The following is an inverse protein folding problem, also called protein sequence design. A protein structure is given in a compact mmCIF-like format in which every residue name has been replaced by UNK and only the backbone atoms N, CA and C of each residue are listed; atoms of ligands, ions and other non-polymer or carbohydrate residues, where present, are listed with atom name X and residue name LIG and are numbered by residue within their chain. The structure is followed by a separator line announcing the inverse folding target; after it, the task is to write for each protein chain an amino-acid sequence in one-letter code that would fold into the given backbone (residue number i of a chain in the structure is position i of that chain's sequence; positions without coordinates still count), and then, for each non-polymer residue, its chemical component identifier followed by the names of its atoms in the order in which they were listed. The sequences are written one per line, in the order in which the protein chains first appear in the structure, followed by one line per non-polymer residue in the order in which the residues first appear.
data_IF_048661620902
#
_entry.id   IF_048661620902
#
_cell.length_a   1.000
_cell.length_b   1.000
_cell.length_c   1.000
_cell.angle_alpha   90.00
_cell.angle_beta   90.00
_cell.angle_gamma   90.00
#
_symmetry.space_group_name_H-M   'P 1'
#
loop_
_entity.id
_entity.type
_entity.pdbx_description
1 polymer ?
#
# COMPACT_ATOMS: atom_id res chain seq x y z
N UNK A 1 -23.99 -33.66 -4.86
CA UNK A 1 -22.41 -32.74 -5.39
C UNK A 1 -22.97 -32.55 -4.21
N UNK A 2 -22.17 -32.87 -3.20
CA UNK A 2 -21.69 -31.97 -1.72
C UNK A 2 -20.27 -31.00 -1.67
N UNK A 3 -20.32 -29.83 -1.58
CA UNK A 3 -19.05 -28.87 -1.96
C UNK A 3 -18.57 -29.15 0.11
N UNK A 4 -17.66 -29.79 -0.06
CA UNK A 4 -16.55 -30.20 1.01
C UNK A 4 -16.29 -28.78 1.34
N UNK A 5 -16.60 -28.07 2.65
CA UNK A 5 -16.28 -27.35 2.99
C UNK A 5 -14.92 -26.69 3.17
N UNK A 6 -14.27 -24.92 2.47
CA UNK A 6 -13.40 -24.50 2.42
C UNK A 6 -12.44 -24.09 4.00
N UNK A 7 -11.73 -24.79 4.35
CA UNK A 7 -11.43 -24.69 5.40
C UNK A 7 -10.30 -23.78 5.24
N UNK A 8 -11.00 -22.34 5.77
CA UNK A 8 -10.05 -20.88 5.87
C UNK A 8 -8.83 -21.24 6.46
N UNK A 9 -8.08 -21.74 6.39
CA UNK A 9 -6.66 -21.87 7.07
C UNK A 9 -5.99 -20.31 7.05
N UNK A 10 -6.02 -19.61 7.88
CA UNK A 10 -5.06 -18.52 8.04
C UNK A 10 -3.75 -19.00 8.28
N UNK A 11 -3.35 -18.80 6.87
CA UNK A 11 -1.50 -18.80 6.77
C UNK A 11 -1.20 -17.58 6.63
N UNK A 12 -1.07 -16.86 7.94
CA UNK A 12 0.14 -15.39 7.92
C UNK A 12 1.09 -15.76 6.76
N UNK A 13 1.59 -15.28 5.90
CA UNK A 13 2.47 -15.41 5.22
C UNK A 13 3.85 -15.99 6.21
N UNK A 14 4.80 -16.73 5.75
CA UNK A 14 6.07 -16.52 5.58
C UNK A 14 6.81 -15.93 5.93
N UNK A 15 6.36 -14.55 6.42
CA UNK A 15 6.91 -13.43 6.87
C UNK A 15 6.95 -13.86 8.48
N UNK A 16 7.37 -14.40 9.09
CA UNK A 16 7.40 -14.15 10.50
C UNK A 16 7.50 -13.05 11.73
N UNK A 17 6.84 -12.82 11.38
CA UNK A 17 6.40 -11.22 12.53
C UNK A 17 4.51 -11.83 12.81
N UNK A 18 4.05 -12.84 13.66
CA UNK A 18 3.15 -12.75 14.09
C UNK A 18 2.60 -11.25 15.22
N UNK A 19 1.59 -11.67 14.98
CA UNK A 19 0.91 -10.05 15.67
C UNK A 19 2.07 -9.75 16.94
N UNK A 20 2.11 -10.54 17.60
CA UNK A 20 3.13 -10.86 19.06
C UNK A 20 4.14 -10.11 19.05
N UNK A 21 5.08 -10.69 17.93
CA UNK A 21 6.38 -9.77 17.60
C UNK A 21 6.22 -8.38 16.97
N UNK A 22 5.40 -8.45 16.41
CA UNK A 22 4.81 -6.75 16.13
C UNK A 22 4.34 -5.48 16.85
N UNK A 23 3.50 -6.65 18.32
CA UNK A 23 3.48 -5.47 19.51
C UNK A 23 4.52 -5.44 20.36
N UNK A 24 5.40 -6.26 20.30
CA UNK A 24 6.94 -6.87 21.41
C UNK A 24 7.42 -5.36 20.50
N UNK A 25 7.85 -5.02 19.23
CA UNK A 25 8.78 -4.10 18.42
C UNK A 25 7.86 -2.63 18.85
N UNK A 26 7.10 -2.65 18.99
CA UNK A 26 6.32 -1.68 19.12
C UNK A 26 6.45 -0.86 20.69
N UNK A 27 6.39 -2.21 21.61
CA UNK A 27 6.14 -1.71 23.09
C UNK A 27 8.35 -1.72 23.56
N UNK A 28 8.85 -2.11 22.82
CA UNK A 28 10.11 -1.74 22.91
C UNK A 28 10.97 -0.13 22.51
N UNK A 29 10.02 0.00 21.38
CA UNK A 29 9.78 1.39 20.68
C UNK A 29 9.77 2.61 21.49
N UNK A 30 8.74 2.17 22.37
CA UNK A 30 7.57 3.03 23.58
C UNK A 30 9.04 3.26 24.54
N UNK A 31 9.56 2.31 24.67
CA UNK A 31 10.45 2.25 25.70
C UNK A 31 11.60 2.94 25.39
N UNK A 32 11.92 3.09 24.13
CA UNK A 32 13.15 3.56 23.66
C UNK A 32 12.68 4.99 23.53
N UNK A 33 11.77 5.62 22.83
CA UNK A 33 10.82 6.55 22.80
C UNK A 33 11.47 7.39 23.80
N UNK A 34 10.57 6.83 25.13
CA UNK A 34 10.52 7.51 26.72
C UNK A 34 12.36 7.82 27.35
N UNK A 35 12.93 6.73 26.97
CA UNK A 35 14.33 6.95 27.32
C UNK A 35 14.91 8.27 26.52
N UNK A 36 14.58 8.16 25.45
CA UNK A 36 15.38 9.43 24.35
C UNK A 36 14.74 10.68 24.94
N UNK A 37 13.50 10.80 24.95
CA UNK A 37 12.45 11.98 25.59
C UNK A 37 13.49 12.02 26.93
N UNK A 38 13.62 11.13 28.54
CA UNK A 38 14.01 11.38 29.63
C UNK A 38 15.89 11.99 28.78
N UNK A 39 16.46 11.58 28.41
CA UNK A 39 17.75 12.13 28.32
C UNK A 39 18.05 13.08 27.06
N UNK A 40 17.16 13.79 26.85
CA UNK A 40 17.45 14.69 25.52
C UNK A 40 18.07 16.26 25.57
N UNK A 41 19.14 16.09 26.82
CA UNK A 41 19.57 17.70 27.12
C UNK A 41 19.67 18.42 25.94
N UNK A 42 19.75 20.14 25.81
CA UNK A 42 20.10 21.01 24.82
C UNK A 42 19.10 20.63 23.47
N UNK A 43 18.00 19.78 23.60
CA UNK A 43 17.08 19.79 22.25
C UNK A 43 15.69 20.09 22.84
N UNK A 44 15.41 21.34 23.67
CA UNK A 44 14.33 21.93 24.42
C UNK A 44 13.46 22.50 22.66
N UNK A 45 14.48 22.85 21.93
CA UNK A 45 13.45 23.58 20.58
C UNK A 45 12.66 22.44 20.60
N UNK A 46 12.90 21.18 19.76
CA UNK A 46 12.12 20.56 19.57
C UNK A 46 10.81 19.94 20.62
N UNK A 47 9.44 19.23 19.71
CA UNK A 47 8.73 18.97 21.04
C UNK A 47 9.30 17.56 21.16
N UNK A 48 8.88 16.98 22.50
CA UNK A 48 8.90 15.29 22.12
C UNK A 48 9.04 14.43 21.37
N UNK A 49 9.57 13.21 20.90
CA UNK A 49 9.65 12.30 20.35
C UNK A 49 8.42 11.75 20.21
N UNK A 50 7.60 11.32 19.60
CA UNK A 50 6.51 10.31 19.28
C UNK A 50 7.11 9.22 18.62
N UNK A 51 6.49 7.91 18.41
CA UNK A 51 6.67 7.20 17.17
C UNK A 51 5.31 7.38 16.32
N UNK A 52 5.64 7.42 15.14
CA UNK A 52 5.14 7.72 13.56
C UNK A 52 5.20 6.59 12.42
N UNK A 53 4.44 6.02 11.69
CA UNK A 53 4.40 4.88 11.00
C UNK A 53 5.18 5.71 9.48
N UNK A 54 6.35 4.95 9.16
CA UNK A 54 7.03 5.64 7.78
C UNK A 54 6.04 5.55 6.62
N UNK A 55 4.73 4.81 6.57
CA UNK A 55 3.74 4.60 5.79
C UNK A 55 4.63 4.27 3.92
N UNK A 56 6.26 4.42 3.81
CA UNK A 56 6.40 4.43 2.62
C UNK A 56 7.06 2.97 2.56
N UNK A 57 7.44 2.36 3.28
CA UNK A 57 8.28 0.62 3.64
C UNK A 57 7.22 0.18 4.79
N UNK A 58 7.23 -1.31 4.46
CA UNK A 58 6.08 -1.46 5.35
C UNK A 58 7.00 -2.35 6.21
N UNK A 59 7.83 -1.96 6.69
CA UNK A 59 8.54 -2.58 8.04
C UNK A 59 9.59 -1.03 8.38
N UNK A 60 9.35 -0.09 8.09
CA UNK A 60 10.11 1.13 8.67
C UNK A 60 9.13 1.65 10.12
N UNK A 61 9.56 2.61 10.81
CA UNK A 61 9.17 3.14 11.75
C UNK A 61 9.57 4.35 12.04
N UNK A 62 8.95 5.44 12.24
CA UNK A 62 9.21 7.12 12.27
C UNK A 62 9.56 7.32 13.85
N UNK A 63 10.67 7.65 14.10
CA UNK A 63 10.97 8.70 15.76
C UNK A 63 10.63 10.08 15.08
N UNK A 64 9.41 10.67 15.14
CA UNK A 64 8.91 12.13 14.65
C UNK A 64 9.51 13.16 16.04
N UNK A 65 10.00 14.46 15.61
CA UNK A 65 9.40 15.45 16.13
C UNK A 65 8.80 16.55 15.65
N UNK A 66 7.49 16.54 16.15
CA UNK A 66 6.84 17.82 15.57
C UNK A 66 7.16 18.85 14.58
N UNK A 67 7.02 19.75 13.63
CA UNK A 67 7.39 21.17 13.38
C UNK A 67 7.35 21.77 14.65
N UNK A 68 8.54 22.07 14.63
CA UNK A 68 9.09 23.60 15.24
C UNK A 68 8.05 24.91 14.43
N UNK A 69 7.92 25.44 15.65
CA UNK A 69 6.85 26.39 15.01
C UNK A 69 6.99 27.99 14.31
N UNK A 70 8.50 28.16 14.49
CA UNK A 70 9.44 28.82 13.48
C UNK A 70 9.35 28.22 12.27
N UNK A 71 9.69 27.09 11.76
CA UNK A 71 10.61 26.70 10.64
C UNK A 71 9.35 25.46 9.39
N UNK A 72 8.51 24.83 10.68
CA UNK A 72 7.11 24.39 9.77
C UNK A 72 8.33 22.74 9.57
N UNK A 73 8.86 22.39 9.44
CA UNK A 73 9.91 21.32 9.43
C UNK A 73 9.69 20.06 10.66
N UNK A 74 9.23 19.05 10.42
CA UNK A 74 9.25 18.03 10.89
C UNK A 74 11.00 17.03 10.88
N UNK A 75 11.28 16.92 12.21
CA UNK A 75 12.34 16.19 12.05
C UNK A 75 12.09 14.60 12.38
N UNK A 76 12.70 13.72 11.73
CA UNK A 76 12.50 12.16 11.77
C UNK A 76 13.83 11.13 11.37
N UNK A 77 13.73 10.42 12.31
CA UNK A 77 14.80 9.02 12.25
C UNK A 77 14.09 7.78 12.04
N UNK A 78 14.38 7.18 11.02
CA UNK A 78 13.89 5.98 10.33
C UNK A 78 14.23 4.84 10.78
N UNK A 79 13.66 3.71 11.08
CA UNK A 79 13.90 2.60 11.68
C UNK A 79 13.82 1.35 11.16
N UNK A 80 14.13 0.68 10.55
CA UNK A 80 13.51 -0.71 10.33
C UNK A 80 13.69 -1.67 10.87
N UNK A 81 12.09 -1.93 11.31
CA UNK A 81 11.90 -3.19 12.43
C UNK A 81 12.11 -4.61 11.40
N UNK A 82 12.43 -4.81 10.54
CA UNK A 82 12.62 -6.02 9.76
C UNK A 82 14.30 -6.36 10.54
N UNK A 83 14.88 -5.55 10.85
CA UNK A 83 15.97 -6.19 11.50
C UNK A 83 16.01 -6.17 12.88
N UNK A 84 15.30 -7.55 13.12
CA UNK A 84 15.23 -7.96 14.26
C UNK A 84 16.54 -7.84 15.28
N UNK A 85 17.92 -8.43 14.62
CA UNK A 85 18.82 -8.97 14.61
C UNK A 85 19.68 -8.07 15.83
N UNK A 86 19.21 -6.54 15.81
CA UNK A 86 20.52 -5.63 16.82
C UNK A 86 18.95 -5.44 17.71
N UNK A 87 19.69 -5.31 19.00
CA UNK A 87 18.58 -5.12 20.29
C UNK A 87 18.20 -3.70 19.78
N UNK A 88 17.33 -3.07 20.11
CA UNK A 88 17.30 -1.44 20.39
C UNK A 88 17.97 -1.43 21.79
N UNK A 89 18.96 -1.08 21.62
CA UNK A 89 19.63 -0.80 22.64
C UNK A 89 20.37 0.62 23.06
N UNK A 90 20.37 1.26 24.08
CA UNK A 90 21.28 2.77 24.07
C UNK A 90 22.24 2.94 23.00
N UNK A 91 22.17 2.31 22.42
CA UNK A 91 23.35 2.98 21.30
C UNK A 91 22.33 3.35 20.20
N UNK A 92 21.31 2.78 19.68
CA UNK A 92 20.00 3.90 19.10
C UNK A 92 19.69 4.87 19.52
N UNK A 93 18.91 5.18 21.22
CA UNK A 93 19.38 6.12 22.08
C UNK A 93 20.45 7.37 21.55
N UNK A 94 21.87 7.34 21.01
CA UNK A 94 22.49 7.99 21.20
C UNK A 94 22.22 8.58 19.60
N UNK A 95 22.38 7.47 19.02
CA UNK A 95 22.12 7.61 17.30
C UNK A 95 21.17 8.49 17.04
N UNK A 96 19.76 8.96 17.40
CA UNK A 96 18.57 9.25 17.25
C UNK A 96 18.76 10.87 18.49
N UNK A 97 19.70 10.77 19.32
CA UNK A 97 19.36 11.81 19.94
C UNK A 97 20.62 12.58 19.26
N UNK A 98 21.93 12.48 18.32
CA UNK A 98 23.08 12.95 17.51
C UNK A 98 21.77 13.40 16.17
N UNK A 99 21.10 12.60 15.36
CA UNK A 99 20.50 12.90 14.51
C UNK A 99 19.77 14.25 14.72
N UNK A 100 18.75 14.22 15.81
CA UNK A 100 18.12 15.27 16.10
C UNK A 100 19.44 16.79 16.52
N UNK A 101 20.40 16.42 17.05
CA UNK A 101 21.33 17.69 17.40
C UNK A 101 21.84 18.04 16.10
N UNK A 102 22.22 17.61 15.01
CA UNK A 102 22.41 17.74 13.68
C UNK A 102 21.25 18.44 13.12
N UNK A 103 20.25 17.94 12.79
CA UNK A 103 19.07 18.67 12.65
C UNK A 103 19.03 20.12 13.32
N UNK A 104 19.10 20.17 14.52
CA UNK A 104 18.76 21.03 15.08
C UNK A 104 20.37 22.21 14.83
N UNK A 105 21.35 21.93 14.09
CA UNK A 105 22.83 22.72 13.77
C UNK A 105 23.03 23.22 12.36
N UNK A 106 21.46 22.80 11.66
CA UNK A 106 21.36 23.13 10.17
C UNK A 106 21.33 24.46 10.13
N UNK A 107 22.41 25.23 9.75
CA UNK A 107 22.63 26.84 9.36
C UNK A 107 20.96 27.31 8.91
N UNK A 108 20.15 26.89 7.81
CA UNK A 108 19.27 27.54 7.33
C UNK A 108 18.25 26.10 6.74
N UNK A 109 17.78 26.24 7.84
CA UNK A 109 16.84 24.86 8.15
C UNK A 109 15.06 25.00 7.81
N UNK A 110 15.30 26.86 7.78
CA UNK A 110 14.07 27.79 6.85
C UNK A 110 13.61 27.65 5.66
N UNK A 111 14.89 27.94 5.14
CA UNK A 111 15.16 28.15 3.21
C UNK A 111 15.18 26.57 3.65
N UNK A 112 15.57 25.33 3.83
CA UNK A 112 15.55 24.18 3.63
C UNK A 112 14.07 23.27 3.23
N UNK A 113 13.06 23.87 4.26
CA UNK A 113 11.90 23.78 4.66
C UNK A 113 10.66 24.66 4.12
N UNK A 114 11.48 25.85 3.77
CA UNK A 114 10.70 26.68 2.57
C UNK A 114 10.71 25.83 0.96
N UNK A 115 11.93 25.25 0.79
CA UNK A 115 12.51 24.31 -0.59
C UNK A 115 11.45 23.28 -0.51
N UNK A 116 11.39 22.72 0.71
CA UNK A 116 10.88 21.63 0.56
C UNK A 116 9.60 21.86 0.41
N UNK A 117 8.88 22.44 0.93
CA UNK A 117 7.00 23.28 0.67
C UNK A 117 7.26 23.38 -0.71
N UNK A 118 7.94 24.60 -1.01
CA UNK A 118 7.61 24.99 -2.84
C UNK A 118 7.67 23.56 -3.74
N UNK A 119 8.65 22.29 -3.70
CA UNK A 119 8.83 21.25 -4.48
C UNK A 119 7.72 20.49 -4.06
N UNK A 120 6.94 20.36 -3.25
CA UNK A 120 5.80 19.38 -2.82
C UNK A 120 4.64 20.34 -3.22
N UNK A 121 4.48 21.13 -2.98
CA UNK A 121 3.43 22.34 -3.41
C UNK A 121 3.60 22.16 -5.12
N UNK A 122 4.48 22.35 -5.30
CA UNK A 122 4.29 22.42 -7.16
C UNK A 122 3.89 20.65 -7.52
N UNK A 123 4.29 19.63 -6.72
CA UNK A 123 4.03 18.41 -7.28
C UNK A 123 2.29 18.16 -7.13
N UNK A 124 1.61 18.58 -6.42
CA UNK A 124 0.33 18.41 -5.95
C UNK A 124 -0.43 19.58 -6.64
N UNK A 125 -0.14 20.60 -7.39
CA UNK A 125 -0.68 21.94 -7.82
C UNK A 125 -1.89 21.18 -8.75
N UNK A 126 -1.50 20.10 -9.51
CA UNK A 126 -2.48 19.45 -10.44
C UNK A 126 -3.82 19.02 -9.90
N UNK A 127 -3.72 18.61 -8.38
CA UNK A 127 -5.17 18.48 -8.19
C UNK A 127 -5.63 19.25 -6.85
N UNK A 128 -4.86 20.75 -6.36
CA UNK A 128 -4.86 21.29 -5.23
C UNK A 128 -6.60 22.02 -5.48
N UNK A 129 -6.94 22.13 -6.92
CA UNK A 129 -8.22 23.28 -7.36
C UNK A 129 -9.68 21.89 -7.42
N UNK A 130 -9.64 20.44 -7.23
CA UNK A 130 -10.40 19.52 -7.40
C UNK A 130 -11.34 19.53 -6.67
N UNK A 131 -12.32 18.69 -6.54
CA UNK A 131 -13.48 19.08 -5.44
C UNK A 131 -13.14 17.89 -4.57
N UNK A 132 -11.84 17.17 -4.27
CA UNK A 132 -11.33 16.85 -3.00
C UNK A 132 -10.04 16.76 -3.42
N UNK A 133 -9.65 17.80 -2.87
CA UNK A 133 -8.54 18.25 -3.19
C UNK A 133 -7.13 17.38 -2.83
N UNK A 134 -5.88 17.02 -2.63
CA UNK A 134 -4.79 17.13 -2.24
C UNK A 134 -4.34 17.88 -1.05
N UNK A 135 -3.95 17.91 -0.07
CA UNK A 135 -3.19 18.64 0.55
C UNK A 135 -1.99 18.48 1.47
N UNK A 136 -0.65 18.97 1.32
CA UNK A 136 0.50 18.88 1.87
C UNK A 136 0.08 19.08 3.52
N UNK A 137 0.56 18.02 4.20
CA UNK A 137 0.21 17.62 5.79
C UNK A 137 0.96 18.24 6.31
N UNK A 138 2.55 18.22 6.17
CA UNK A 138 3.71 18.10 7.27
C UNK A 138 5.04 18.04 5.78
N UNK A 139 5.86 18.82 6.19
CA UNK A 139 7.30 18.59 5.89
C UNK A 139 8.45 18.12 6.38
N UNK A 140 9.44 17.59 6.38
CA UNK A 140 10.38 17.17 7.32
C UNK A 140 11.87 16.59 6.54
N UNK A 141 12.78 16.29 7.35
CA UNK A 141 13.77 15.90 7.08
C UNK A 141 14.06 14.53 7.91
N UNK A 142 14.02 13.51 7.12
CA UNK A 142 14.31 12.20 7.83
C UNK A 142 16.02 11.42 7.83
N UNK A 143 16.42 11.54 8.97
CA UNK A 143 17.70 11.07 8.81
C UNK A 143 17.80 9.05 8.81
N UNK A 144 18.06 8.57 8.11
CA UNK A 144 18.32 6.70 8.09
C UNK A 144 19.54 6.30 8.80
N UNK A 145 19.67 5.58 9.80
CA UNK A 145 20.83 5.13 10.21
C UNK A 145 22.16 5.15 9.18
N UNK A 146 22.01 4.50 8.20
CA UNK A 146 22.90 4.04 6.86
C UNK A 146 23.36 5.22 6.12
N UNK A 147 22.52 6.82 6.01
CA UNK A 147 22.80 7.76 5.16
C UNK A 147 23.43 8.65 5.81
N UNK A 148 24.61 9.70 4.85
CA UNK A 148 25.13 10.12 5.47
C UNK A 148 24.72 11.55 5.55
N UNK A 149 23.91 11.91 4.94
CA UNK A 149 22.57 12.67 5.00
C UNK A 149 21.07 13.09 5.48
N UNK A 150 20.53 13.98 5.55
CA UNK A 150 19.05 13.99 5.70
C UNK A 150 18.26 13.47 4.16
N UNK A 151 17.19 13.04 3.79
CA UNK A 151 16.30 12.72 3.36
C UNK A 151 14.84 14.13 3.39
N UNK A 152 14.41 14.57 1.80
CA UNK A 152 13.53 15.57 2.03
C UNK A 152 12.00 14.41 2.34
N UNK A 153 11.01 14.50 3.39
CA UNK A 153 9.70 14.06 3.74
C UNK A 153 8.95 15.17 3.01
N UNK A 154 7.69 14.58 2.55
CA UNK A 154 6.15 15.47 2.31
C UNK A 154 5.51 14.27 2.55
N UNK A 155 4.31 14.47 4.00
CA UNK A 155 2.88 13.94 3.66
C UNK A 155 1.98 14.66 3.26
N UNK A 156 1.31 14.23 2.07
CA UNK A 156 0.39 14.02 1.22
C UNK A 156 -0.91 13.81 1.72
N UNK A 157 -2.50 14.72 2.59
CA UNK A 157 -3.34 13.79 2.75
C UNK A 157 -4.00 13.76 1.19
N UNK A 158 -4.46 12.71 0.76
CA UNK A 158 -5.73 12.11 -0.35
C UNK A 158 -6.14 11.05 -0.28
N UNK A 159 -6.70 11.05 -0.97
CA UNK A 159 -7.19 9.71 -1.22
C UNK A 159 -6.62 8.39 -1.44
N UNK A 160 -6.36 6.71 -0.70
CA UNK A 160 -6.06 5.82 -1.10
C UNK A 160 -6.25 4.98 -1.60
N UNK A 161 -5.86 3.67 -1.76
CA UNK A 161 -5.89 2.83 -2.86
C UNK A 161 -7.76 1.92 -2.24
N UNK A 162 -8.49 2.28 -1.40
CA UNK A 162 -10.00 2.67 -0.75
C UNK A 162 -10.63 3.26 -0.88
N UNK A 163 -10.26 4.13 -1.76
CA UNK A 163 -10.68 5.77 -1.63
C UNK A 163 -11.14 6.78 -0.19
N UNK A 164 -10.59 6.11 0.50
CA UNK A 164 -10.57 6.67 1.99
C UNK A 164 -9.65 7.49 2.30
N UNK A 165 -9.86 8.73 3.17
CA UNK A 165 -9.01 10.11 2.97
C UNK A 165 -7.98 9.22 3.84
N UNK A 166 -6.48 9.08 3.16
CA UNK A 166 -5.39 8.96 3.65
C UNK A 166 -4.25 9.80 3.97
N UNK A 167 -2.85 9.56 4.34
CA UNK A 167 -1.46 10.27 4.35
C UNK A 167 -0.62 9.25 3.62
N UNK A 168 -0.61 9.70 2.13
CA UNK A 168 0.74 8.82 1.89
C UNK A 168 1.57 9.89 2.31
N UNK A 169 3.28 9.14 2.45
CA UNK A 169 4.39 9.85 2.44
C UNK A 169 5.31 9.94 1.44
N UNK A 170 5.90 10.44 0.85
CA UNK A 170 7.11 10.12 -0.05
C UNK A 170 8.41 11.03 0.96
N UNK A 171 9.48 10.21 0.66
CA UNK A 171 10.74 10.55 1.35
C UNK A 171 11.97 10.39 -0.12
N UNK A 172 12.49 11.68 -0.21
CA UNK A 172 13.86 11.37 -1.41
C UNK A 172 15.02 12.07 -0.70
N UNK A 173 15.80 11.90 -1.70
CA UNK A 173 17.49 12.43 -1.29
C UNK A 173 17.53 13.75 -2.27
N UNK A 174 16.62 14.28 -2.77
CA UNK A 174 16.78 15.44 -3.39
C UNK A 174 15.06 16.16 -3.90
N UNK A 175 15.07 17.53 -3.90
CA UNK A 175 14.17 18.14 -4.23
C UNK A 175 13.12 17.93 -5.15
N UNK A 176 14.32 17.63 -6.46
CA UNK A 176 13.63 17.36 -7.80
C UNK A 176 12.73 15.69 -7.84
N UNK A 177 13.59 14.87 -6.94
CA UNK A 177 12.77 13.48 -7.13
C UNK A 177 11.66 13.60 -6.05
N UNK A 178 11.39 14.36 -4.73
CA UNK A 178 10.58 14.70 -3.99
C UNK A 178 9.33 15.21 -4.93
N UNK A 179 9.70 16.00 -5.58
CA UNK A 179 8.28 16.58 -6.61
C UNK A 179 8.08 15.44 -7.26
N UNK A 180 8.64 15.38 -8.22
CA UNK A 180 8.89 14.30 -9.24
C UNK A 180 7.69 12.80 -8.36
N UNK A 181 7.93 12.22 -7.38
CA UNK A 181 7.24 11.54 -6.88
C UNK A 181 5.81 11.92 -5.84
N UNK A 182 5.94 13.22 -5.81
CA UNK A 182 4.52 13.53 -4.92
C UNK A 182 3.88 14.33 -6.30
N UNK A 183 4.08 14.34 -7.53
CA UNK A 183 3.28 15.18 -8.52
C UNK A 183 3.11 13.30 -9.23
N UNK A 184 3.61 12.20 -9.24
CA UNK A 184 2.99 10.63 -9.45
C UNK A 184 2.00 10.63 -8.25
N UNK A 185 2.18 10.56 -6.80
CA UNK A 185 0.67 10.74 -6.32
C UNK A 185 -0.32 11.51 -6.35
N UNK A 186 -0.21 12.91 -6.92
CA UNK A 186 -1.41 13.63 -7.39
C UNK A 186 -2.06 12.82 -8.58
N UNK A 187 -0.96 12.60 -9.08
CA UNK A 187 -1.86 11.86 -10.42
C UNK A 187 -2.14 10.58 -10.30
N UNK A 188 -1.70 9.66 -9.36
CA UNK A 188 -2.90 8.45 -8.75
C UNK A 188 -4.12 9.37 -7.71
N UNK A 189 -4.02 10.11 -7.19
CA UNK A 189 -5.51 11.15 -6.60
C UNK A 189 -6.63 11.39 -7.31
N UNK A 190 -5.85 11.98 -8.56
CA UNK A 190 -6.75 12.46 -9.95
C UNK A 190 -7.54 11.01 -9.86
N UNK A 191 -7.11 10.01 -10.69
CA UNK A 191 -7.66 8.36 -10.93
C UNK A 191 -8.48 8.47 -10.17
N UNK A 192 -7.74 7.93 -8.77
CA UNK A 192 -8.73 7.68 -7.53
C UNK A 192 -10.21 8.86 -7.27
N UNK A 193 -10.11 9.77 -7.51
CA UNK A 193 -10.96 11.02 -7.35
C UNK A 193 -12.37 10.32 -8.48
N UNK A 194 -12.03 9.98 -9.88
CA UNK A 194 -12.35 9.95 -10.74
C UNK A 194 -13.20 8.48 -10.65
N UNK A 195 -12.63 7.65 -10.38
CA UNK A 195 -12.92 6.34 -9.72
C UNK A 195 -14.34 6.54 -8.68
N UNK A 196 -13.97 7.44 -7.49
CA UNK A 196 -14.74 7.54 -6.22
C UNK A 196 -16.54 8.29 -6.96
N UNK A 197 -16.10 9.29 -7.85
CA UNK A 197 -17.36 9.82 -8.57
C UNK A 197 -17.83 8.94 -8.86
N UNK A 198 -17.89 8.06 -10.06
CA UNK A 198 -18.35 7.07 -10.72
C UNK A 198 -18.57 5.95 -9.46
N UNK A 199 -18.27 5.44 -8.78
CA UNK A 199 -18.29 4.90 -7.51
C UNK A 199 -20.10 5.58 -6.70
N UNK A 200 -19.95 6.71 -6.31
CA UNK A 200 -20.92 7.47 -5.89
C UNK A 200 -22.13 7.75 -6.55
N UNK A 201 -21.99 7.82 -7.83
CA UNK A 201 -22.86 7.98 -9.23
C UNK A 201 -23.74 6.30 -9.15
N UNK A 202 -23.08 5.27 -8.70
CA UNK A 202 -23.43 4.02 -9.18
C UNK A 202 -24.27 3.82 -7.29
N UNK A 203 -23.90 5.00 -6.60
CA UNK A 203 -24.80 3.90 -5.24
C UNK A 203 -24.14 3.18 -4.53
N UNK A 204 -22.54 3.49 -4.59
CA UNK A 204 -21.15 2.46 -3.81
C UNK A 204 -19.95 3.74 -3.60
N UNK A 205 -19.31 3.04 -2.59
CA UNK A 205 -17.90 4.04 -2.38
C UNK A 205 -16.95 3.35 -2.79
N UNK A 206 -16.90 2.47 -3.75
CA UNK A 206 -15.95 1.73 -4.02
C UNK A 206 -16.41 0.34 -5.10
N UNK A 207 -15.49 0.17 -5.83
CA UNK A 207 -15.83 -1.20 -6.58
C UNK A 207 -15.12 -2.66 -6.22
N UNK A 208 -15.92 -3.56 -6.42
CA UNK A 208 -15.67 -5.31 -6.17
C UNK A 208 -15.37 -5.56 -7.66
N UNK A 209 -14.03 -5.78 -8.06
CA UNK A 209 -13.90 -6.93 -9.30
C UNK A 209 -14.72 -8.34 -9.38
N UNK A 210 -15.18 -8.67 -10.25
CA UNK A 210 -15.69 -10.07 -10.64
C UNK A 210 -15.39 -11.22 -9.81
N UNK A 211 -14.25 -11.58 -10.51
CA UNK A 211 -12.56 -12.13 -9.89
C UNK A 211 -13.10 -12.45 -8.79
N UNK A 212 -12.41 -11.23 -8.07
CA UNK A 212 -12.85 -10.85 -6.59
C UNK A 212 -14.04 -11.74 -5.87
N UNK A 213 -15.11 -10.82 -6.23
CA UNK A 213 -16.10 -11.41 -5.65
C UNK A 213 -16.55 -13.56 -6.13
N UNK A 214 -15.69 -13.39 -6.99
CA UNK A 214 -15.79 -15.09 -6.93
C UNK A 214 -14.93 -15.66 -5.57
N UNK A 215 -13.98 -15.52 -5.68
CA UNK A 215 -12.82 -16.02 -4.80
C UNK A 215 -13.49 -15.66 -3.08
N UNK A 216 -14.38 -14.56 -2.91
CA UNK A 216 -14.94 -14.81 -1.69
C UNK A 216 -15.81 -15.35 -1.63
N UNK A 217 -16.77 -15.68 -3.11
CA UNK A 217 -18.25 -16.90 -3.10
C UNK A 217 -17.46 -18.16 -2.83
N UNK A 218 -16.04 -18.52 -3.20
CA UNK A 218 -15.38 -20.14 -2.90
C UNK A 218 -15.15 -19.61 -1.65
N UNK A 219 -14.75 -18.50 -0.93
CA UNK A 219 -13.73 -18.90 0.28
C UNK A 219 -14.80 -19.04 1.55
N UNK A 220 -16.12 -18.84 1.33
CA UNK A 220 -17.35 -18.78 2.24
C UNK A 220 -16.95 -17.34 3.22
N UNK A 221 -15.86 -16.33 2.49
CA UNK A 221 -15.67 -15.00 3.43
C UNK A 221 -16.67 -14.11 3.10
N UNK A 222 -17.25 -13.18 3.56
CA UNK A 222 -18.47 -12.45 3.67
C UNK A 222 -17.66 -11.08 2.87
N UNK A 223 -17.90 -10.81 2.12
CA UNK A 223 -17.54 -9.39 1.73
C UNK A 223 -17.34 -8.05 3.02
N UNK A 224 -18.12 -8.30 4.04
CA UNK A 224 -17.66 -7.09 5.22
C UNK A 224 -16.34 -8.14 5.86
N UNK A 225 -15.90 -9.50 6.07
CA UNK A 225 -15.08 -9.82 6.73
C UNK A 225 -13.76 -9.64 6.02
N UNK A 226 -13.61 -10.07 4.48
CA UNK A 226 -12.94 -9.38 3.32
C UNK A 226 -12.39 -7.90 3.54
N UNK A 227 -13.11 -6.83 3.98
CA UNK A 227 -13.12 -6.06 4.32
C UNK A 227 -12.49 -5.01 5.20
N UNK A 228 -12.94 -5.79 6.09
CA UNK A 228 -12.11 -5.95 7.66
C UNK A 228 -10.31 -6.13 7.56
N UNK A 229 -10.57 -7.75 7.06
CA UNK A 229 -9.47 -8.00 7.09
C UNK A 229 -8.35 -7.19 6.12
N UNK A 230 -8.59 -6.64 4.81
CA UNK A 230 -7.56 -5.53 4.40
C UNK A 230 -7.45 -4.31 4.65
N UNK A 231 -8.30 -4.02 5.82
CA UNK A 231 -8.29 -2.90 6.09
C UNK A 231 -6.84 -2.39 6.76
N UNK A 232 -6.64 -3.94 7.77
CA UNK A 232 -5.34 -3.87 8.45
C UNK A 232 -4.01 -4.17 8.09
N UNK A 233 -3.84 -4.56 7.09
CA UNK A 233 -2.99 -5.26 5.91
C UNK A 233 -3.23 -4.68 4.30
N UNK A 234 -2.31 -4.78 3.56
CA UNK A 234 -2.59 -3.91 2.25
C UNK A 234 -3.09 -5.11 1.19
N UNK A 235 -2.46 -6.16 1.86
CA UNK A 235 -2.56 -7.60 0.72
C UNK A 235 -3.11 -8.52 1.86
N UNK A 236 -4.45 -9.54 1.87
CA UNK A 236 -4.97 -10.09 2.70
C UNK A 236 -4.46 -11.93 1.72
N UNK A 237 -4.15 -12.58 1.88
CA UNK A 237 -3.90 -13.97 1.34
C UNK A 237 -5.03 -15.10 1.89
N UNK A 238 -5.22 -15.90 1.13
CA UNK A 238 -6.54 -16.87 1.28
C UNK A 238 -6.06 -18.32 0.60
N UNK A 239 -5.86 -19.15 1.33
CA UNK A 239 -5.83 -20.10 0.80
C UNK A 239 -6.96 -21.49 0.50
N UNK A 240 -6.73 -21.49 -0.50
CA UNK A 240 -8.11 -22.32 -1.01
C UNK A 240 -7.88 -24.01 -1.26
N UNK A 241 -7.93 -24.64 -0.12
CA UNK A 241 -7.42 -25.94 -0.29
C UNK A 241 -9.02 -26.55 -0.98
N UNK A 242 -9.17 -27.46 -1.95
CA UNK A 242 -10.30 -28.47 -1.89
C UNK A 242 -9.69 -29.82 -2.26
N UNK A 243 -10.48 -31.16 -1.93
CA UNK A 243 -9.84 -32.59 -2.13
C UNK A 243 -9.65 -32.76 -3.49
N UNK A 244 -10.16 -31.93 -4.69
CA UNK A 244 -10.49 -32.01 -6.03
C UNK A 244 -9.12 -31.26 -7.03
N UNK A 245 -8.27 -30.84 -6.19
CA UNK A 245 -7.35 -29.54 -6.68
C UNK A 245 -5.65 -29.41 -5.71
N UNK A 246 -4.27 -29.52 -6.47
CA UNK A 246 -3.66 -29.13 -5.68
C UNK A 246 -3.84 -27.89 -5.29
N UNK A 247 -3.70 -27.51 -4.02
CA UNK A 247 -3.84 -26.19 -3.13
C UNK A 247 -3.69 -24.98 -3.99
N UNK A 248 -4.86 -24.25 -4.56
CA UNK A 248 -4.58 -23.14 -5.01
C UNK A 248 -4.60 -21.82 -3.69
N UNK A 249 -3.61 -20.75 -4.56
CA UNK A 249 -3.45 -19.13 -3.65
C UNK A 249 -3.95 -18.14 -4.17
N UNK A 250 -4.35 -17.46 -3.57
CA UNK A 250 -5.37 -16.53 -3.54
C UNK A 250 -5.27 -15.13 -2.92
N UNK A 251 -4.90 -14.13 -3.03
CA UNK A 251 -5.46 -13.08 -2.30
C UNK A 251 -6.17 -11.93 -2.65
N UNK A 252 -6.43 -11.10 -1.39
CA UNK A 252 -7.23 -10.01 -2.30
C UNK A 252 -6.59 -8.50 -1.56
N UNK A 253 -6.91 -7.90 -2.53
CA UNK A 253 -6.12 -6.16 -2.18
C UNK A 253 -6.90 -5.26 -2.84
N UNK A 254 -6.41 -3.93 -2.29
CA UNK A 254 -6.90 -2.63 -3.36
C UNK A 254 -6.09 -2.03 -4.02
N UNK A 255 -6.93 -1.82 -5.46
CA UNK A 255 -6.31 -1.46 -6.71
C UNK A 255 -6.92 0.12 -7.14
N UNK A 256 -6.33 1.32 -6.79
CA UNK A 256 -6.91 2.56 -7.00
C UNK A 256 -8.70 2.57 -7.11
N UNK A 257 -9.20 2.15 -5.80
CA UNK A 257 -10.85 2.39 -5.64
C UNK A 257 -11.36 0.46 -6.14
N UNK A 258 -10.46 0.23 -6.50
CA UNK A 258 -11.26 -1.59 -7.03
C UNK A 258 -10.52 -2.39 -6.06
N UNK A 259 -11.84 -3.60 -5.20
CA UNK A 259 -11.19 -4.82 -4.64
C UNK A 259 -10.68 -5.78 -5.75
N UNK A 260 -9.57 -6.14 -5.20
CA UNK A 260 -8.82 -7.23 -6.85
C UNK A 260 -8.56 -8.36 -6.50
N UNK A 261 -8.42 -9.26 -7.32
CA UNK A 261 -7.82 -10.68 -6.57
C UNK A 261 -6.56 -10.87 -7.42
N UNK A 262 -5.36 -11.60 -6.18
CA UNK A 262 -4.63 -12.05 -7.73
C UNK A 262 -4.60 -13.70 -7.16
N UNK A 263 -4.66 -15.02 -8.15
CA UNK A 263 -4.78 -16.04 -7.37
C UNK A 263 -4.07 -17.37 -8.33
N UNK A 264 -3.02 -18.17 -7.74
CA UNK A 264 -2.22 -18.82 -8.59
C UNK A 264 -2.82 -20.03 -8.49
N UNK A 265 -2.53 -21.65 -8.84
CA UNK A 265 -3.04 -22.88 -8.63
C UNK A 265 -1.72 -23.59 -7.68
N UNK A 266 -1.03 -23.12 -7.37
CA UNK A 266 0.37 -23.75 -6.42
C UNK A 266 1.39 -24.65 -7.11
N UNK A 267 1.02 -24.90 -8.19
CA UNK A 267 2.23 -26.03 -8.95
C UNK A 267 2.40 -25.17 -10.12
N UNK A 268 2.13 -23.69 -10.18
CA UNK A 268 2.65 -22.51 -11.30
C UNK A 268 2.07 -23.00 -12.82
N UNK A 269 0.87 -23.89 -13.14
CA UNK A 269 1.22 -23.94 -14.20
C UNK A 269 -0.02 -22.77 -15.17
N UNK A 270 -0.38 -22.01 -14.27
CA UNK A 270 -1.46 -20.63 -14.16
C UNK A 270 -1.76 -19.81 -13.37
N UNK A 271 -1.51 -18.36 -13.41
CA UNK A 271 -2.21 -17.47 -12.81
C UNK A 271 -2.31 -16.26 -13.03
N UNK A 272 -3.01 -15.63 -12.26
CA UNK A 272 -4.16 -14.11 -12.45
C UNK A 272 -3.64 -13.35 -11.70
N UNK A 273 -3.27 -11.64 -12.29
CA UNK A 273 -2.80 -10.72 -11.22
C UNK A 273 -3.28 -9.81 -12.32
N UNK A 274 -3.60 -8.78 -11.82
CA UNK A 274 -3.74 -7.25 -12.65
C UNK A 274 -4.35 -7.29 -14.02
N UNK A 275 -5.55 -7.81 -13.85
CA UNK A 275 -5.89 -8.27 -15.33
C UNK A 275 -5.68 -9.03 -15.83
N UNK A 276 -4.31 -9.68 -15.56
CA UNK A 276 -3.68 -10.70 -16.82
C UNK A 276 -3.96 -12.50 -16.47
N UNK A 277 -3.87 -13.66 -17.22
CA UNK A 277 -4.50 -14.16 -17.08
C UNK A 277 -2.76 -15.02 -18.13
N UNK A 278 -1.84 -15.64 -17.07
CA UNK A 278 -1.00 -16.28 -17.11
C UNK A 278 -1.01 -17.70 -17.70
N UNK A 279 -1.16 -18.60 -18.83
CA UNK A 279 -0.92 -19.83 -18.74
C UNK A 279 0.18 -20.54 -19.23
N UNK A 280 0.53 -21.50 -19.02
CA UNK A 280 1.17 -22.53 -19.55
C UNK A 280 0.70 -23.73 -20.18
N UNK A 281 0.62 -22.83 -21.90
CA UNK A 281 0.09 -23.74 -23.01
C UNK A 281 1.01 -24.00 -24.40
N UNK A 282 1.94 -25.34 -24.15
CA UNK A 282 2.30 -25.67 -25.25
C UNK A 282 1.59 -25.51 -26.49
N UNK A 283 1.85 -24.87 -28.16
CA UNK A 283 1.61 -25.11 -28.99
C UNK A 283 -0.12 -24.64 -29.51
N UNK A 284 -0.07 -23.36 -29.24
CA UNK A 284 -1.03 -22.99 -29.49
C UNK A 284 -0.97 -22.35 -30.85
N UNK A 285 -1.42 -22.46 -32.25
CA UNK A 285 -1.24 -21.40 -33.55
C UNK A 285 -1.48 -20.60 -33.38
N UNK A 286 -0.20 -19.45 -33.91
CA UNK A 286 -0.25 -17.90 -34.12
C UNK A 286 -2.06 -17.58 -34.48
N UNK A 287 -2.54 -17.98 -35.65
CA UNK A 287 -3.72 -17.68 -36.02
C UNK A 287 -4.80 -17.35 -34.97
N UNK A 288 -4.95 -18.95 -33.81
CA UNK A 288 -5.87 -19.04 -32.73
C UNK A 288 -5.52 -17.69 -32.25
N UNK A 289 -4.48 -17.60 -31.33
CA UNK A 289 -3.78 -16.33 -30.42
C UNK A 289 -4.46 -14.90 -31.36
N UNK A 290 -4.17 -14.33 -32.70
CA UNK A 290 -4.46 -13.08 -33.29
C UNK A 290 -5.91 -13.12 -32.84
N UNK A 291 -6.38 -14.82 -32.72
CA UNK A 291 -8.22 -14.12 -32.78
C UNK A 291 -8.78 -14.30 -31.43
N UNK A 292 -7.80 -14.11 -30.24
CA UNK A 292 -8.55 -13.60 -29.08
C UNK A 292 -8.53 -12.71 -28.74
N UNK A 293 -8.42 -11.71 -29.21
CA UNK A 293 -8.85 -10.57 -28.70
C UNK A 293 -10.51 -10.07 -28.99
N UNK A 294 -10.75 -9.40 -28.56
CA UNK A 294 -12.46 -8.91 -28.47
C UNK A 294 -13.24 -10.15 -28.06
N UNK A 295 -12.72 -11.41 -27.92
CA UNK A 295 -13.64 -12.90 -27.11
C UNK A 295 -13.59 -12.78 -25.80
N UNK A 296 -14.68 -13.43 -25.41
CA UNK A 296 -15.14 -14.42 -23.89
C UNK A 296 -13.74 -14.83 -23.38
N UNK A 297 -13.50 -15.20 -22.30
CA UNK A 297 -12.79 -16.12 -21.67
C UNK A 297 -13.82 -17.36 -21.68
N UNK A 298 -14.77 -17.39 -21.95
CA UNK A 298 -15.54 -18.60 -21.46
C UNK A 298 -15.65 -19.25 -22.55
N UNK A 299 -15.42 -18.56 -23.98
CA UNK A 299 -15.38 -19.34 -25.01
C UNK A 299 -14.36 -19.90 -25.49
N UNK A 300 -13.23 -19.91 -24.59
CA UNK A 300 -11.96 -20.70 -24.64
C UNK A 300 -11.91 -21.48 -23.89
N UNK A 301 -11.99 -21.31 -22.77
CA UNK A 301 -11.96 -22.14 -21.36
C UNK A 301 -12.96 -21.91 -20.10
N UNK A 302 -13.61 -22.70 -19.62
CA UNK A 302 -14.16 -22.58 -18.09
C UNK A 302 -13.35 -22.52 -17.08
N UNK A 303 -13.22 -20.95 -16.69
CA UNK A 303 -12.28 -21.36 -15.72
C UNK A 303 -13.36 -20.19 -13.95
N UNK A 304 -12.69 -21.46 -12.86
CA UNK A 304 -13.25 -21.56 -11.87
C UNK A 304 -13.59 -19.89 -11.04
N UNK A 305 -11.99 -19.64 -11.09
CA UNK A 305 -12.43 -18.70 -10.33
C UNK A 305 -12.27 -17.35 -11.30
N UNK A 306 -12.25 -17.47 -12.54
CA UNK A 306 -12.12 -16.13 -13.87
C UNK A 306 -13.21 -16.07 -14.11
N UNK A 307 -14.16 -15.09 -13.92
CA UNK A 307 -15.82 -15.03 -14.56
C UNK A 307 -15.33 -15.62 -16.33
N UNK A 308 -16.45 -16.34 -16.43
CA UNK A 308 -16.49 -16.58 -17.68
C UNK A 308 -16.71 -15.13 -19.10
N UNK A 309 -17.70 -14.25 -18.83
CA UNK A 309 -17.81 -13.00 -19.18
C UNK A 309 -16.55 -12.27 -19.36
N UNK A 310 -15.67 -12.39 -18.53
CA UNK A 310 -13.93 -11.48 -18.74
C UNK A 310 -14.04 -11.78 -20.21
N UNK A 311 -13.53 -10.32 -21.35
CA UNK A 311 -13.37 -10.00 -22.17
C UNK A 311 -11.60 -9.78 -22.49
N UNK A 312 -11.67 -11.05 -23.44
CA UNK A 312 -9.53 -10.83 -23.37
C UNK A 312 -9.32 -9.74 -24.65
N UNK A 313 -8.88 -8.29 -24.17
CA UNK A 313 -8.39 -7.33 -24.77
C UNK A 313 -6.69 -7.38 -25.42
N UNK A 314 -6.03 -8.26 -24.49
CA UNK A 314 -4.67 -8.39 -25.31
C UNK A 314 -4.26 -9.81 -25.24
N UNK A 315 -3.50 -10.15 -26.13
CA UNK A 315 -3.10 -11.25 -25.71
C UNK A 315 -1.03 -11.47 -25.62
N UNK A 316 -0.47 -11.72 -25.27
CA UNK A 316 1.13 -11.92 -25.83
C UNK A 316 1.25 -13.48 -25.34
N UNK A 317 2.64 -14.23 -25.96
CA UNK A 317 3.05 -15.08 -25.78
C UNK A 317 4.52 -14.87 -25.70
N UNK A 318 5.06 -15.77 -24.77
CA UNK A 318 6.45 -15.55 -24.36
C UNK A 318 6.91 -17.23 -23.87
N UNK A 319 7.41 -17.91 -25.17
CA UNK A 319 8.06 -19.11 -24.47
C UNK A 319 6.72 -20.03 -25.01
N UNK A 320 6.70 -21.08 -23.59
CA UNK A 320 5.37 -21.75 -23.40
C UNK A 320 4.17 -21.20 -22.94
N UNK A 321 4.37 -19.91 -22.70
CA UNK A 321 3.27 -19.30 -22.19
C UNK A 321 3.06 -18.12 -22.42
N UNK A 322 1.20 -18.51 -22.41
CA UNK A 322 0.39 -17.21 -22.83
C UNK A 322 -0.40 -16.21 -21.82
N UNK A 323 -0.08 -14.88 -22.30
CA UNK A 323 -0.66 -13.59 -21.66
C UNK A 323 -1.72 -13.43 -21.80
N UNK A 324 -3.15 -13.71 -20.80
CA UNK A 324 -4.05 -12.99 -21.47
C UNK A 324 -4.50 -11.80 -21.03
N UNK A 325 -4.74 -10.47 -21.51
CA UNK A 325 -5.13 -9.02 -20.77
C UNK A 325 -6.63 -9.56 -20.63
N UNK A 326 -7.30 -9.27 -19.50
CA UNK A 326 -9.02 -9.56 -19.29
C UNK A 326 -9.52 -8.39 -18.69
N UNK A 327 -10.56 -7.88 -19.39
CA UNK A 327 -11.52 -7.13 -18.63
C UNK A 327 -12.60 -7.56 -17.83
N UNK A 328 -12.40 -7.49 -16.56
CA UNK A 328 -13.52 -7.94 -15.37
C UNK A 328 -14.71 -7.27 -15.27
N UNK A 329 -15.71 -7.52 -15.21
CA UNK A 329 -17.03 -6.74 -14.75
C UNK A 329 -16.33 -6.21 -13.20
N UNK A 330 -17.16 -5.18 -13.32
CA UNK A 330 -17.01 -3.96 -11.46
C UNK A 330 -18.28 -4.16 -10.95
N UNK A 331 -18.29 -4.19 -9.89
CA UNK A 331 -19.80 -3.73 -8.93
C UNK A 331 -19.68 -3.09 -7.73
N UNK A 332 -20.45 -2.06 -8.04
CA UNK A 332 -20.27 -0.72 -6.76
C UNK A 332 -20.54 -1.49 -5.78
N UNK A 333 -19.74 -1.13 -4.44
CA UNK A 333 -19.77 -2.12 -3.23
C UNK A 333 -19.83 -0.54 -2.12
N UNK A 334 -20.38 -0.37 -0.98
CA UNK A 334 -20.36 0.33 0.16
C UNK A 334 -19.36 -0.27 1.12
N UNK A 335 -18.31 0.47 1.51
CA UNK A 335 -17.22 0.55 2.16
C UNK A 335 -17.22 1.21 4.02
N UNK A 336 -18.47 0.44 3.93
CA UNK A 336 -18.68 1.01 5.67
C UNK A 336 -17.62 2.17 6.43
N UNK A 337 -18.60 3.35 6.34
CA UNK A 337 -18.08 3.86 8.00
C UNK A 337 -18.34 3.49 9.50
N UNK A 338 -16.90 2.53 9.76
CA UNK A 338 -17.13 2.06 10.98
C UNK A 338 -16.43 3.49 11.78
N UNK A 339 -15.89 4.55 11.40
CA UNK A 339 -15.33 5.63 11.66
C UNK A 339 -16.04 6.78 11.31
N UNK A 340 -17.72 7.16 11.54
CA UNK A 340 -17.89 8.57 11.62
C UNK A 340 -17.82 8.75 12.86
N UNK A 341 -16.39 8.93 13.38
CA UNK A 341 -15.81 9.56 14.66
C UNK A 341 -15.41 10.97 14.51
N UNK A 342 -16.20 12.04 14.67
CA UNK A 342 -16.01 13.78 14.31
C UNK A 342 -14.32 13.37 14.08
N UNK A 343 -14.42 14.67 13.05
CA UNK A 343 -13.94 16.19 12.82
C UNK A 343 -14.93 17.24 11.98
#
# INVERSE_FOLDING_TARGET
MELANATSSIRPRDTNVGSGAVSEVFSALEGLVVQANATRQNLDQLAPFEIADARTHAYDVHIRAAALIETGVDFRYVINVRDKCEPLSSGLISEILQAADEFCSIEDLNAAGAAVRTAADAGIHSVSGSVHPARLVAIGLAKLRWNVGFSFIADVKMLGDDLKWGVDQVESASLEDLQDQVAKLAERHARREAVLFRANASGGDAWIDATAAKILEVSDLSLNEALALIRDDDDHHISLSSSDVGGAFAGLYWDNGVLKAWINDGVQDWSFQDSSLSLNVEGIPQTVIGSLPGKRLGQLVEHRFIPAQSVITKVAQTGDWIDLELVTAQTPIAVGDNDRLAY
#
